data_IF_508392156773
#
_entry.id   IF_508392156773
#
_cell.length_a   1.000
_cell.length_b   1.000
_cell.length_c   1.000
_cell.angle_alpha   90.00
_cell.angle_beta   90.00
_cell.angle_gamma   90.00
#
_symmetry.space_group_name_H-M   'P 1'
#
loop_
_entity.id
_entity.type
_entity.pdbx_description
1 polymer ?
#
# COMPACT_ATOMS: atom_id res chain seq x y z
N UNK A 1 9.08 27.59 -38.92
CA UNK A 1 10.29 27.37 -38.31
C UNK A 1 10.19 25.91 -38.02
N UNK A 2 10.33 25.00 -39.69
CA UNK A 2 10.22 23.59 -39.49
C UNK A 2 11.41 22.72 -38.51
N UNK A 3 11.13 22.82 -37.25
CA UNK A 3 11.90 21.87 -36.67
C UNK A 3 12.48 20.77 -37.51
N UNK A 4 13.76 20.60 -38.13
CA UNK A 4 14.25 19.21 -38.68
C UNK A 4 14.44 17.74 -37.72
N UNK A 5 13.89 17.11 -38.26
CA UNK A 5 13.62 15.62 -37.11
C UNK A 5 14.37 15.28 -36.82
N UNK A 6 15.61 15.18 -37.86
CA UNK A 6 16.98 15.16 -37.46
C UNK A 6 17.58 15.77 -36.40
N UNK A 7 17.61 17.09 -36.14
CA UNK A 7 17.89 17.48 -35.45
C UNK A 7 17.99 18.03 -33.70
N UNK A 8 16.47 17.03 -33.69
CA UNK A 8 16.03 17.07 -32.49
C UNK A 8 16.75 16.07 -31.22
N UNK A 9 17.19 16.37 -30.14
CA UNK A 9 17.66 15.79 -29.33
C UNK A 9 16.80 14.90 -28.62
N UNK A 10 16.44 13.82 -29.15
CA UNK A 10 15.59 12.92 -28.22
C UNK A 10 15.88 12.63 -26.68
N UNK A 11 17.17 12.47 -26.43
CA UNK A 11 17.92 12.30 -25.17
C UNK A 11 16.91 13.09 -24.15
N UNK A 12 17.55 14.72 -24.44
CA UNK A 12 17.13 16.00 -23.72
C UNK A 12 15.86 16.16 -24.00
N UNK A 13 14.63 15.84 -24.59
CA UNK A 13 13.21 15.55 -24.63
C UNK A 13 13.18 14.36 -23.75
N UNK A 14 13.39 13.96 -23.62
CA UNK A 14 13.22 12.49 -22.58
C UNK A 14 13.45 12.54 -21.28
N UNK A 15 14.55 13.76 -20.82
CA UNK A 15 15.06 13.94 -19.61
C UNK A 15 14.28 14.90 -19.03
N UNK A 16 13.86 15.93 -20.17
CA UNK A 16 12.52 16.84 -20.11
C UNK A 16 11.13 16.45 -19.10
N UNK A 17 10.91 15.41 -20.34
CA UNK A 17 9.48 14.38 -19.52
C UNK A 17 9.75 13.89 -18.60
N UNK A 18 10.38 12.90 -18.66
CA UNK A 18 11.02 12.20 -17.41
C UNK A 18 10.97 12.81 -15.71
N UNK A 19 11.26 14.60 -15.59
CA UNK A 19 10.97 15.39 -14.52
C UNK A 19 9.55 15.43 -14.53
N UNK A 20 8.80 15.18 -15.26
CA UNK A 20 7.40 15.33 -14.95
C UNK A 20 6.65 14.21 -13.76
N UNK A 21 6.29 14.25 -12.60
CA UNK A 21 6.19 13.56 -11.63
C UNK A 21 5.13 12.64 -11.71
N UNK A 22 4.11 12.81 -12.75
CA UNK A 22 2.98 11.18 -13.67
C UNK A 22 3.82 10.31 -14.10
N UNK A 23 4.72 10.96 -14.72
CA UNK A 23 5.60 10.05 -16.33
C UNK A 23 6.72 9.17 -15.22
N UNK A 24 6.04 8.01 -15.66
CA UNK A 24 7.30 6.62 -15.02
C UNK A 24 8.64 6.46 -15.91
N UNK A 25 8.28 6.51 -17.43
CA UNK A 25 9.00 6.13 -18.65
C UNK A 25 8.40 7.00 -19.34
N UNK A 26 9.39 7.21 -20.40
CA UNK A 26 9.31 7.68 -21.46
C UNK A 26 10.52 6.90 -22.72
N UNK A 27 9.46 6.76 -23.98
CA UNK A 27 10.04 5.73 -24.85
C UNK A 27 10.29 6.77 -25.98
N UNK A 28 10.98 7.21 -26.66
CA UNK A 28 10.89 7.89 -27.63
C UNK A 28 11.54 7.29 -29.24
N UNK A 29 10.85 7.57 -30.51
CA UNK A 29 11.14 6.97 -31.63
C UNK A 29 11.13 7.88 -32.59
N UNK A 30 12.05 8.41 -33.42
CA UNK A 30 11.61 9.16 -35.05
C UNK A 30 11.32 8.20 -36.06
N UNK A 31 10.20 8.53 -36.44
CA UNK A 31 9.87 7.61 -37.62
C UNK A 31 9.82 8.75 -39.01
N UNK A 32 10.83 8.39 -39.79
CA UNK A 32 11.13 9.31 -40.84
C UNK A 32 10.09 9.17 -41.95
N UNK A 33 9.64 10.21 -42.60
CA UNK A 33 10.90 11.52 -42.92
C UNK A 33 10.34 12.80 -41.61
N UNK A 34 9.14 12.47 -41.01
CA UNK A 34 8.58 13.48 -40.61
C UNK A 34 7.56 13.48 -38.85
N UNK A 35 7.84 12.06 -38.39
CA UNK A 35 7.01 11.75 -37.23
C UNK A 35 8.19 11.14 -35.79
N UNK A 36 7.87 11.86 -35.22
CA UNK A 36 8.09 11.34 -33.90
C UNK A 36 6.83 10.64 -32.70
N UNK A 37 7.51 9.57 -32.56
CA UNK A 37 6.39 9.04 -31.86
C UNK A 37 7.19 8.53 -30.07
N UNK A 38 5.79 9.30 -28.86
CA UNK A 38 5.89 9.20 -27.75
C UNK A 38 5.07 7.83 -27.42
N UNK A 39 5.97 7.07 -26.30
CA UNK A 39 5.05 6.11 -25.39
C UNK A 39 5.48 6.20 -24.30
N UNK A 40 4.49 6.63 -23.57
CA UNK A 40 4.19 7.25 -22.50
C UNK A 40 4.17 6.11 -21.15
N UNK A 41 4.87 5.73 -20.04
CA UNK A 41 4.06 4.64 -18.76
C UNK A 41 3.85 6.02 -18.00
N UNK A 42 2.41 6.21 -17.49
CA UNK A 42 2.22 6.75 -16.33
C UNK A 42 2.71 6.22 -14.95
N UNK A 43 2.79 6.92 -13.45
CA UNK A 43 2.84 6.77 -12.52
C UNK A 43 1.09 5.87 -12.13
N UNK A 44 0.97 4.85 -11.67
CA UNK A 44 0.38 4.11 -10.81
C UNK A 44 0.02 4.61 -9.42
N UNK A 45 -1.09 5.55 -9.09
CA UNK A 45 -0.50 5.60 -7.58
C UNK A 45 -1.59 4.26 -6.62
N UNK A 46 -0.84 3.60 -5.86
CA UNK A 46 -1.12 2.88 -5.26
C UNK A 46 -1.74 2.71 -3.53
N UNK A 47 -0.79 4.07 -3.22
CA UNK A 47 -1.46 4.04 -1.62
C UNK A 47 -1.22 5.76 -1.37
N UNK A 48 -1.10 6.63 -0.38
CA UNK A 48 -0.88 7.60 0.14
C UNK A 48 -0.30 7.62 1.32
N UNK A 49 1.35 8.15 1.53
CA UNK A 49 1.67 8.52 2.45
C UNK A 49 1.62 9.63 3.02
N UNK A 50 1.52 9.51 4.84
CA UNK A 50 1.44 10.04 5.61
C UNK A 50 2.46 10.71 6.29
N UNK A 51 3.53 11.96 5.76
CA UNK A 51 4.84 12.32 6.55
C UNK A 51 4.30 13.67 7.14
N UNK A 52 4.77 13.99 8.29
CA UNK A 52 4.53 15.05 8.86
C UNK A 52 3.26 16.16 8.94
N UNK A 53 2.28 15.40 8.14
CA UNK A 53 1.18 16.65 8.46
C UNK A 53 0.85 17.08 6.64
N UNK A 54 1.60 16.39 5.53
CA UNK A 54 1.86 16.36 4.46
C UNK A 54 1.36 14.65 3.73
N UNK A 55 0.32 14.44 2.91
CA UNK A 55 0.02 13.77 2.06
C UNK A 55 0.69 13.55 0.91
N UNK A 56 1.48 12.33 -0.01
CA UNK A 56 1.74 12.03 -0.98
C UNK A 56 1.36 10.91 -1.41
N UNK A 57 0.96 10.98 -2.81
CA UNK A 57 0.67 9.92 -3.60
C UNK A 57 2.16 8.96 -3.51
N UNK A 58 2.10 7.98 -3.18
CA UNK A 58 3.02 7.13 -3.84
C UNK A 58 2.62 5.02 -4.90
N UNK A 59 3.12 5.39 -5.26
CA UNK A 59 3.59 4.14 -6.12
C UNK A 59 3.77 3.02 -5.33
N UNK A 60 3.36 1.55 -6.04
CA UNK A 60 3.39 0.23 -5.45
C UNK A 60 5.29 0.26 -5.16
N UNK A 61 6.40 0.67 -6.12
CA UNK A 61 7.44 0.50 -5.74
C UNK A 61 8.16 1.83 -4.74
N UNK A 62 6.68 2.63 -3.99
CA UNK A 62 7.57 3.15 -3.38
C UNK A 62 7.88 4.73 -3.93
N UNK A 63 7.62 4.99 -5.22
CA UNK A 63 7.97 6.10 -5.59
C UNK A 63 6.99 7.17 -5.01
N UNK A 64 7.32 8.14 -4.64
CA UNK A 64 6.65 9.28 -4.38
C UNK A 64 6.09 10.18 -6.05
N UNK A 65 5.01 10.07 -6.19
CA UNK A 65 4.44 10.57 -7.60
C UNK A 65 4.54 11.96 -7.38
N UNK A 66 3.48 12.83 -6.14
CA UNK A 66 2.89 14.01 -6.26
C UNK A 66 2.63 14.37 -4.72
N UNK A 67 2.67 15.70 -4.13
CA UNK A 67 2.10 15.81 -2.82
C UNK A 67 0.67 16.20 -2.95
N UNK A 68 -0.05 15.77 -2.14
CA UNK A 68 -1.01 15.86 -2.22
C UNK A 68 -1.81 17.00 -1.62
N UNK A 69 -2.30 18.05 -2.91
CA UNK A 69 -3.44 18.93 -2.12
C UNK A 69 -4.97 18.29 -2.02
N UNK A 70 -5.61 19.27 -1.15
CA UNK A 70 -6.86 18.82 -0.64
C UNK A 70 -8.00 18.24 -1.56
N UNK A 71 -7.76 18.23 -2.76
CA UNK A 71 -8.90 17.76 -3.85
C UNK A 71 -9.03 16.36 -4.36
N UNK A 72 -8.17 15.69 -3.62
CA UNK A 72 -8.41 13.92 -3.72
C UNK A 72 -8.78 13.27 -2.90
N UNK A 73 -9.69 12.33 -3.18
CA UNK A 73 -10.93 11.31 -2.15
C UNK A 73 -9.46 10.40 -1.53
N UNK A 74 -9.29 10.66 -0.23
CA UNK A 74 -8.40 9.59 0.86
C UNK A 74 -8.70 8.59 0.82
N UNK A 75 -10.47 7.88 0.37
CA UNK A 75 -11.15 7.41 0.90
C UNK A 75 -11.02 6.01 -0.21
N UNK A 76 -10.45 6.24 -0.84
CA UNK A 76 -9.94 4.81 -2.19
C UNK A 76 -8.99 4.25 -2.00
N UNK A 77 -7.74 5.29 -0.96
CA UNK A 77 -6.42 4.54 -1.31
C UNK A 77 -6.45 4.50 0.09
N UNK A 78 -5.37 3.38 0.42
CA UNK A 78 -4.57 3.01 1.76
C UNK A 78 -3.72 3.69 1.86
N UNK A 79 -3.40 4.14 3.20
CA UNK A 79 -2.79 5.18 4.01
C UNK A 79 -1.79 4.47 4.92
N UNK A 80 -0.34 5.12 4.18
CA UNK A 80 0.77 4.39 4.86
C UNK A 80 1.05 5.88 5.72
N UNK A 81 2.20 5.29 6.77
CA UNK A 81 3.02 6.05 7.79
C UNK A 81 4.17 5.07 8.04
N UNK A 82 4.99 6.02 8.44
CA UNK A 82 6.47 5.57 9.32
C UNK A 82 7.79 5.86 8.38
N UNK A 83 8.65 5.94 9.21
CA UNK A 83 9.69 6.19 8.28
C UNK A 83 10.36 4.81 7.59
N UNK A 84 10.89 5.49 5.73
CA UNK A 84 11.06 3.78 4.95
C UNK A 84 9.86 3.15 4.57
N UNK A 85 8.58 3.58 5.03
CA UNK A 85 7.44 2.93 4.53
C UNK A 85 7.15 3.07 3.21
N UNK A 86 7.25 3.47 2.33
CA UNK A 86 7.04 3.57 1.14
C UNK A 86 7.92 2.59 0.09
N UNK A 87 9.19 2.19 0.66
CA UNK A 87 9.99 1.20 0.05
C UNK A 87 9.70 0.18 0.35
N UNK A 88 9.17 0.04 1.83
CA UNK A 88 8.90 -1.17 2.18
C UNK A 88 7.55 -1.71 1.90
N UNK A 89 7.00 -0.76 1.45
CA UNK A 89 5.21 -1.24 0.94
C UNK A 89 4.96 -2.47 0.23
N UNK A 90 6.44 -2.82 -1.05
CA UNK A 90 6.04 -3.58 -1.81
C UNK A 90 6.06 -5.30 -1.36
N UNK A 91 7.67 -5.15 -0.56
CA UNK A 91 7.55 -6.45 0.57
C UNK A 91 6.34 -6.76 0.99
N UNK A 92 5.28 -6.24 2.10
CA UNK A 92 4.53 -6.54 2.10
C UNK A 92 3.41 -6.57 1.70
N UNK A 93 2.76 -6.11 0.55
CA UNK A 93 2.13 -6.16 -0.56
C UNK A 93 2.22 -7.42 -1.12
N UNK A 94 3.67 -8.21 -1.80
CA UNK A 94 4.16 -9.28 -2.16
C UNK A 94 3.65 -10.46 -1.32
N UNK A 95 3.88 -9.97 0.03
CA UNK A 95 3.93 -11.23 1.36
C UNK A 95 2.49 -11.24 1.20
N UNK A 96 1.93 -10.47 1.29
CA UNK A 96 -0.04 -10.54 1.31
C UNK A 96 -0.71 -11.18 0.33
N UNK A 97 -0.55 -11.01 -0.97
CA UNK A 97 -0.81 -11.84 -2.26
C UNK A 97 -0.54 -12.78 -2.04
N UNK A 98 0.48 -13.54 -1.52
CA UNK A 98 1.13 -14.55 -1.52
C UNK A 98 -0.01 -15.73 -0.43
N UNK A 99 0.13 -15.52 0.50
CA UNK A 99 -0.28 -15.81 1.91
C UNK A 99 -1.48 -15.74 2.39
N UNK A 100 -2.38 -14.15 2.03
CA UNK A 100 -3.44 -14.33 2.46
C UNK A 100 -4.02 -12.69 1.55
N UNK A 101 -4.06 -12.90 0.20
CA UNK A 101 -4.52 -12.18 -0.73
C UNK A 101 -5.98 -11.63 -0.60
N UNK A 102 -6.74 -12.12 0.24
CA UNK A 102 -8.21 -11.84 0.78
C UNK A 102 -8.47 -10.50 1.28
N UNK A 103 -7.19 -10.36 2.16
CA UNK A 103 -6.94 -9.27 3.50
C UNK A 103 -6.66 -7.95 2.64
N UNK A 104 -6.05 -7.99 1.36
CA UNK A 104 -5.54 -7.00 0.59
C UNK A 104 -6.63 -5.64 0.59
N UNK A 105 -8.27 -6.39 0.21
CA UNK A 105 -9.63 -5.48 -0.61
C UNK A 105 -9.78 -4.72 1.13
N UNK A 106 -9.50 -5.50 2.03
CA UNK A 106 -9.62 -4.86 3.45
C UNK A 106 -9.00 -3.63 3.99
N UNK A 107 -7.72 -3.78 3.57
CA UNK A 107 -6.68 -2.43 3.96
C UNK A 107 -7.36 -1.18 4.19
N UNK A 108 -7.22 -0.51 4.93
CA UNK A 108 -7.31 0.96 5.26
C UNK A 108 -6.05 1.67 5.70
N UNK A 109 -5.17 1.03 6.56
CA UNK A 109 -3.92 1.81 6.96
C UNK A 109 -2.75 0.48 7.10
N UNK A 110 -1.51 1.30 6.64
CA UNK A 110 -0.36 0.65 7.48
C UNK A 110 0.48 1.03 8.05
N UNK A 111 1.13 1.10 9.63
CA UNK A 111 1.85 1.31 9.75
C UNK A 111 3.50 0.81 9.90
N UNK A 112 4.47 1.41 9.77
CA UNK A 112 6.15 0.87 9.38
C UNK A 112 6.51 1.64 11.06
N UNK A 113 6.45 0.43 11.64
CA UNK A 113 6.80 1.00 13.22
C UNK A 113 8.28 0.50 13.10
N UNK A 114 9.25 1.01 13.74
CA UNK A 114 10.56 1.26 13.86
C UNK A 114 11.55 0.89 12.85
N UNK A 115 11.18 1.11 11.31
CA UNK A 115 11.39 0.28 10.41
C UNK A 115 11.80 -1.08 9.81
N UNK A 116 10.84 -1.79 11.10
CA UNK A 116 11.14 -2.98 11.07
C UNK A 116 9.79 -4.29 10.79
N UNK A 117 8.64 -3.91 11.40
CA UNK A 117 7.57 -4.28 11.23
C UNK A 117 5.88 -3.49 10.76
N UNK A 118 5.21 -4.01 10.59
CA UNK A 118 4.17 -3.93 10.02
C UNK A 118 2.90 -3.52 11.33
N UNK A 119 1.95 -2.56 11.17
CA UNK A 119 0.64 -2.36 12.12
C UNK A 119 -0.18 -2.80 10.54
N UNK A 120 -1.18 -3.26 10.70
CA UNK A 120 -1.83 -3.12 9.61
C UNK A 120 -3.53 -2.81 10.37
N UNK A 121 -4.59 -1.86 9.80
CA UNK A 121 -5.06 -1.82 10.30
C UNK A 121 -6.40 -1.16 9.31
N UNK A 122 -7.80 -2.76 9.39
CA UNK A 122 -8.62 -2.85 8.00
C UNK A 122 -9.75 -1.69 8.44
N UNK A 123 -10.34 -2.07 7.31
CA UNK A 123 -11.95 -1.19 6.98
C UNK A 123 -12.31 -1.22 7.99
N UNK A 124 -12.71 -2.32 8.57
CA UNK A 124 -13.50 -2.41 10.19
C UNK A 124 -13.14 -1.87 11.37
N UNK A 125 -11.93 -1.56 11.42
CA UNK A 125 -10.88 -0.74 12.73
C UNK A 125 -10.18 -2.31 13.42
N UNK A 126 -10.42 -3.25 12.93
CA UNK A 126 -9.61 -4.25 13.11
C UNK A 126 -7.87 -3.88 12.83
N UNK A 127 -7.34 -3.83 14.23
CA UNK A 127 -5.70 -3.43 14.37
C UNK A 127 -4.87 -5.02 14.04
N UNK A 128 -3.95 -5.30 13.95
CA UNK A 128 -3.40 -6.34 12.90
C UNK A 128 -2.00 -5.87 13.60
N UNK A 129 -1.05 -6.71 14.30
CA UNK A 129 0.85 -6.57 14.29
C UNK A 129 1.35 -7.27 13.78
N UNK A 130 2.14 -7.34 13.24
CA UNK A 130 2.94 -8.33 12.46
C UNK A 130 4.28 -8.20 13.19
N UNK A 131 5.17 -9.63 12.70
CA UNK A 131 6.27 -10.00 13.36
C UNK A 131 7.27 -8.55 12.33
N UNK A 132 8.52 -8.67 12.93
CA UNK A 132 9.73 -8.06 12.04
C UNK A 132 10.58 -9.13 11.26
N UNK A 133 9.92 -10.81 11.46
CA UNK A 133 10.57 -11.46 10.35
C UNK A 133 9.68 -12.38 10.75
N UNK A 134 9.64 -13.65 9.67
CA UNK A 134 8.58 -14.83 9.27
C UNK A 134 6.86 -13.97 9.10
N UNK A 135 6.86 -13.09 8.22
CA UNK A 135 5.51 -12.64 8.04
C UNK A 135 4.62 -13.67 7.54
N UNK A 136 5.52 -14.08 6.65
CA UNK A 136 4.71 -15.63 5.73
C UNK A 136 3.92 -16.62 6.84
N UNK A 137 4.50 -16.84 8.04
CA UNK A 137 3.74 -17.69 8.98
C UNK A 137 2.86 -17.03 9.82
N UNK A 138 3.45 -16.01 10.26
CA UNK A 138 1.84 -15.24 11.00
C UNK A 138 0.84 -14.97 10.14
N UNK A 139 0.54 -14.36 8.41
CA UNK A 139 -0.30 -14.34 7.45
C UNK A 139 -0.60 -15.50 7.26
N UNK A 140 -0.40 -16.77 6.98
CA UNK A 140 -0.78 -17.82 7.34
C UNK A 140 -1.77 -18.32 8.66
N UNK A 141 -1.35 -18.31 10.18
CA UNK A 141 -1.81 -18.10 10.88
C UNK A 141 -3.16 -17.33 11.06
N UNK A 142 -3.03 -15.95 10.77
CA UNK A 142 -4.06 -15.24 10.67
C UNK A 142 -5.02 -15.60 9.91
N UNK A 143 -4.79 -16.07 8.73
CA UNK A 143 -5.47 -16.34 7.85
C UNK A 143 -6.61 -17.55 8.46
N UNK A 144 -5.70 -18.63 9.31
CA UNK A 144 -6.52 -19.90 9.45
C UNK A 144 -7.27 -19.24 10.62
N UNK A 145 -6.83 -18.16 11.32
CA UNK A 145 -7.97 -17.60 12.46
C UNK A 145 -9.05 -16.85 11.49
N UNK A 146 -9.37 -16.10 10.77
CA UNK A 146 -9.95 -15.90 9.96
C UNK A 146 -11.51 -17.01 9.62
N UNK A 147 -10.98 -18.33 9.04
CA UNK A 147 -11.93 -19.30 8.73
C UNK A 147 -12.04 -19.69 9.93
N UNK A 148 -12.02 -19.57 11.33
CA UNK A 148 -12.46 -19.84 12.20
C UNK A 148 -13.79 -19.37 13.12
N UNK A 149 -14.76 -19.89 12.81
CA UNK A 149 -16.31 -18.80 13.08
C UNK A 149 -16.52 -18.42 14.71
N UNK A 150 -15.88 -18.87 15.54
CA UNK A 150 -15.49 -18.54 16.94
C UNK A 150 -14.64 -16.95 17.15
N UNK A 151 -13.69 -16.92 15.86
CA UNK A 151 -13.12 -15.47 16.27
C UNK A 151 -14.23 -14.89 15.60
N UNK A 152 -14.53 -15.03 14.44
CA UNK A 152 -15.13 -13.99 13.80
C UNK A 152 -16.38 -13.08 14.24
N UNK A 153 -17.33 -14.55 15.20
CA UNK A 153 -18.29 -13.70 16.06
C UNK A 153 -17.72 -12.97 17.12
N UNK A 154 -16.45 -13.01 17.62
CA UNK A 154 -15.73 -11.98 18.82
C UNK A 154 -15.84 -10.39 18.21
N UNK A 155 -16.18 -9.72 19.21
CA UNK A 155 -15.68 -8.27 19.11
C UNK A 155 -14.14 -7.95 19.05
N UNK A 156 -13.65 -8.64 18.55
CA UNK A 156 -12.04 -8.17 18.44
C UNK A 156 -11.59 -7.13 17.57
N UNK A 157 -10.58 -6.26 18.40
CA UNK A 157 -10.34 -4.95 18.37
C UNK A 157 -8.92 -5.40 17.79
N UNK A 158 -8.15 -6.17 18.54
CA UNK A 158 -6.72 -6.20 18.39
C UNK A 158 -6.40 -7.71 18.09
N UNK A 159 -5.36 -7.92 16.86
CA UNK A 159 -4.50 -8.88 16.93
C UNK A 159 -3.12 -9.03 16.95
N UNK A 160 -3.10 -9.94 17.91
CA UNK A 160 -0.64 -9.13 18.07
C UNK A 160 -0.29 -10.44 17.53
N UNK A 161 0.23 -10.59 16.52
CA UNK A 161 1.37 -11.73 15.99
C UNK A 161 2.79 -12.19 16.22
N UNK A 162 2.99 -10.73 16.90
CA UNK A 162 5.06 -10.67 17.01
C UNK A 162 5.36 -11.83 18.06
N UNK A 163 4.86 -12.27 18.44
CA UNK A 163 5.46 -13.95 18.95
C UNK A 163 5.15 -14.81 17.85
N UNK A 164 6.23 -15.41 17.63
CA UNK A 164 5.91 -16.53 16.58
C UNK A 164 4.75 -17.94 17.51
N UNK A 165 4.13 -18.60 16.89
CA UNK A 165 3.57 -19.55 17.11
C UNK A 165 2.52 -18.94 17.78
N UNK A 166 2.53 -18.06 18.39
CA UNK A 166 1.41 -17.18 19.31
C UNK A 166 0.36 -16.31 19.21
N UNK A 167 -0.70 -16.21 18.95
CA UNK A 167 -1.91 -14.98 18.55
C UNK A 167 -2.62 -14.69 20.26
N UNK A 168 -1.97 -13.11 20.29
CA UNK A 168 -2.84 -12.93 21.09
C UNK A 168 -4.03 -11.90 20.76
N UNK A 169 -5.40 -11.89 21.11
CA UNK A 169 -6.23 -11.19 20.46
C UNK A 169 -7.24 -10.32 21.94
N UNK A 170 -7.41 -9.15 21.38
CA UNK A 170 -7.78 -8.10 22.50
C UNK A 170 -9.24 -8.53 22.17
N UNK A 171 -10.25 -7.87 22.85
CA UNK A 171 -11.91 -7.80 22.35
C UNK A 171 -12.30 -6.58 22.88
N UNK A 172 -13.28 -5.97 22.70
CA UNK A 172 -13.97 -5.00 23.22
C UNK A 172 -15.00 -5.35 23.96
N UNK A 173 -14.40 -5.14 25.63
CA UNK A 173 -15.35 -5.45 26.69
C UNK A 173 -16.56 -4.68 26.78
N UNK A 174 -16.47 -3.81 25.75
CA UNK A 174 -17.74 -2.79 25.89
C UNK A 174 -19.50 -2.93 25.00
N UNK A 175 -19.40 -4.33 24.44
CA UNK A 175 -19.58 -5.02 23.36
C UNK A 175 -20.73 -6.34 23.65
N UNK A 176 -19.70 -7.20 24.59
CA UNK A 176 -20.13 -7.88 25.27
C UNK A 176 -21.77 -8.13 25.67
N UNK A 177 -22.64 -8.30 24.54
CA UNK A 177 -24.26 -9.01 24.89
C UNK A 177 -23.93 -9.75 25.31
N UNK A 178 -23.89 -10.64 26.86
CA UNK A 178 -24.18 -11.49 27.12
C UNK A 178 -25.54 -11.67 26.51
N UNK A 179 -25.78 -12.50 26.26
CA UNK A 179 -27.13 -13.04 25.78
C UNK A 179 -27.45 -13.77 27.19
N UNK A 180 -28.20 -13.36 28.48
CA UNK A 180 -29.00 -14.18 29.21
C UNK A 180 -30.01 -14.06 28.91
N UNK A 181 -30.16 -15.93 27.97
CA UNK A 181 -31.17 -16.69 27.68
C UNK A 181 -30.48 -17.78 27.07
N UNK A 182 -30.34 -18.65 27.73
CA UNK A 182 -30.15 -20.09 28.22
C UNK A 182 -30.25 -20.54 29.72
N UNK A 183 -31.09 -20.33 30.53
CA UNK A 183 -30.98 -20.87 31.76
C UNK A 183 -32.00 -22.54 31.40
#
# INVERSE_FOLDING_TARGET
>A
HTSDLLSLDLKKIKEILEQEQWIKRVNLKKVYPSTLVLDIIENDPYAILRDKGKYYLVDIDGTIIIEKTKEYDLENFIIISGDESPPALKGLIKELNIHFSELISQLNKLDFIERRRWNITLKNNLLIKLPDSKIDKALENLKNLFVNEKVLQSNIIEIDLRIEGRASLKVDEGKINYGLNDI
#
